data_IF_707807043212
#
_entry.id   IF_707807043212
#
_cell.length_a   1.000
_cell.length_b   1.000
_cell.length_c   1.000
_cell.angle_alpha   90.00
_cell.angle_beta   90.00
_cell.angle_gamma   90.00
#
_symmetry.space_group_name_H-M   'P 1'
#
loop_
_entity.id
_entity.type
_entity.pdbx_description
1 polymer ?
#
# COMPACT_ATOMS: atom_id res chain seq x y z
N UNK A 1 2.59 -12.28 11.07
CA UNK A 1 1.49 -12.01 12.06
C UNK A 1 -0.12 -12.41 12.38
N UNK A 2 0.16 -12.77 13.46
CA UNK A 2 -1.64 -13.66 13.64
C UNK A 2 -2.41 -12.52 14.17
N UNK A 3 -3.90 -11.92 13.30
CA UNK A 3 -4.55 -10.88 13.45
C UNK A 3 -5.60 -11.39 13.01
N UNK A 4 -6.51 -11.69 13.88
CA UNK A 4 -8.21 -12.63 13.52
C UNK A 4 -8.68 -11.12 12.25
N UNK A 5 -9.57 -11.48 10.97
CA UNK A 5 -9.95 -11.07 10.25
C UNK A 5 -10.41 -9.81 10.45
N UNK A 6 -11.07 -10.18 11.53
CA UNK A 6 -12.55 -8.75 11.90
C UNK A 6 -11.27 -7.56 12.56
N UNK A 7 -11.00 -8.11 12.87
CA UNK A 7 -9.75 -6.67 13.66
C UNK A 7 -8.90 -5.96 13.04
N UNK A 8 -8.09 -6.70 12.01
CA UNK A 8 -7.61 -6.16 11.16
C UNK A 8 -8.32 -5.45 10.03
N UNK A 9 -9.69 -5.36 9.76
CA UNK A 9 -10.36 -4.84 8.59
C UNK A 9 -10.80 -3.77 9.44
N UNK A 10 -11.08 -3.76 10.46
CA UNK A 10 -11.33 -2.72 11.51
C UNK A 10 -10.05 -1.54 11.86
N UNK A 11 -8.83 -2.10 11.89
CA UNK A 11 -7.91 -1.60 12.17
C UNK A 11 -7.27 -0.69 10.96
N UNK A 12 -7.57 -1.65 9.67
CA UNK A 12 -7.34 -0.96 8.27
C UNK A 12 -8.35 0.44 7.93
N UNK A 13 -9.54 -0.07 8.33
CA UNK A 13 -10.41 1.28 7.98
C UNK A 13 -10.22 2.53 8.59
N UNK A 14 -9.80 2.43 10.27
CA UNK A 14 -9.36 3.79 10.81
C UNK A 14 -8.45 4.35 10.61
N UNK A 15 -7.35 3.45 9.94
CA UNK A 15 -5.90 4.00 9.48
C UNK A 15 -6.09 4.48 7.80
N UNK A 16 -7.27 4.01 7.26
CA UNK A 16 -7.23 4.16 5.99
C UNK A 16 -7.28 5.88 5.48
N UNK A 17 -8.22 6.50 6.05
CA UNK A 17 -8.23 8.20 6.08
C UNK A 17 -7.06 8.82 5.90
N UNK A 18 -5.77 8.67 7.08
CA UNK A 18 -4.62 9.03 6.62
C UNK A 18 -3.94 9.01 5.54
N UNK A 19 -4.12 8.30 5.22
CA UNK A 19 -3.42 8.42 3.40
C UNK A 19 -4.24 8.90 2.56
N UNK A 20 -4.82 9.76 2.59
CA UNK A 20 -5.55 10.70 1.63
C UNK A 20 -4.45 11.73 0.85
N UNK A 21 -4.41 12.39 1.93
CA UNK A 21 -2.78 13.46 1.76
C UNK A 21 -1.31 13.02 1.67
N UNK A 22 -1.15 11.52 1.73
CA UNK A 22 -0.13 10.95 1.28
C UNK A 22 0.66 11.65 -0.07
N UNK A 23 1.62 12.30 -0.46
CA UNK A 23 2.37 13.06 -1.53
C UNK A 23 2.25 12.01 -2.54
N UNK A 24 1.43 12.04 -3.61
CA UNK A 24 2.59 11.19 -4.71
C UNK A 24 1.69 9.44 -4.82
N UNK A 25 0.63 9.40 -3.43
CA UNK A 25 0.20 8.03 -3.33
C UNK A 25 -1.32 8.43 -4.20
N UNK A 26 -1.31 7.42 -5.19
CA UNK A 26 -2.80 7.58 -6.15
C UNK A 26 -3.83 6.68 -5.58
N UNK A 27 -3.33 5.50 -4.83
CA UNK A 27 -4.52 4.72 -4.27
C UNK A 27 -3.65 3.38 -3.41
N UNK A 28 -4.14 2.98 -2.16
CA UNK A 28 -3.36 1.95 -1.17
C UNK A 28 -4.80 0.65 -1.10
N UNK A 29 -4.40 -0.30 -1.93
CA UNK A 29 -5.26 -1.82 -0.92
C UNK A 29 -4.74 -1.74 0.22
N UNK A 30 -5.70 -1.98 1.31
CA UNK A 30 -4.90 -2.95 2.18
C UNK A 30 -5.45 -4.40 2.65
N UNK A 31 -4.52 -4.85 2.46
CA UNK A 31 -4.58 -6.66 2.13
C UNK A 31 -4.39 -7.81 3.03
N UNK A 32 -5.26 -8.79 3.23
CA UNK A 32 -4.57 -9.59 4.27
C UNK A 32 -4.98 -11.13 4.02
N UNK A 33 -4.19 -11.94 3.98
CA UNK A 33 -4.07 -13.17 3.79
C UNK A 33 -4.80 -14.40 5.15
N UNK A 34 -4.90 -15.72 4.51
CA UNK A 34 -5.67 -16.35 5.60
C UNK A 34 -4.27 -16.86 6.08
N UNK A 35 -3.08 -16.85 5.74
CA UNK A 35 -2.16 -17.46 6.51
C UNK A 35 -1.99 -16.27 7.53
N UNK A 36 -2.21 -15.12 7.60
CA UNK A 36 -2.12 -14.03 8.87
C UNK A 36 -1.16 -13.08 8.20
N UNK A 37 -0.50 -12.91 7.03
CA UNK A 37 0.15 -11.85 6.30
C UNK A 37 -0.90 -10.95 6.26
N UNK A 38 -0.42 -9.49 6.39
CA UNK A 38 -1.38 -8.53 5.95
C UNK A 38 -0.27 -7.15 5.62
N UNK A 39 -0.82 -6.17 4.75
CA UNK A 39 0.34 -5.39 4.03
C UNK A 39 -0.59 -4.52 3.43
N UNK A 40 -0.10 -3.80 2.09
CA UNK A 40 -0.64 -3.01 1.37
C UNK A 40 -0.07 -2.95 -0.26
N UNK A 41 -0.94 -3.08 -1.26
CA UNK A 41 -0.26 -2.45 -2.84
C UNK A 41 -0.63 -1.24 -2.68
N UNK A 42 0.21 -0.36 -3.08
CA UNK A 42 0.34 1.01 -3.51
C UNK A 42 -0.01 1.42 -4.41
N UNK A 43 -0.09 2.17 -5.04
CA UNK A 43 0.09 2.88 -6.49
C UNK A 43 0.89 4.21 -6.46
N UNK A 44 2.12 4.70 -6.93
CA UNK A 44 2.76 5.60 -6.57
C UNK A 44 2.74 6.53 -7.93
N UNK A 45 2.54 7.18 -7.72
CA UNK A 45 3.10 8.86 -9.00
C UNK A 45 4.52 8.17 -9.73
N UNK A 46 5.28 8.16 -8.82
CA UNK A 46 6.97 7.93 -8.80
C UNK A 46 7.07 6.96 -7.79
N UNK A 47 8.47 6.60 -8.36
CA UNK A 47 9.18 5.39 -7.66
C UNK A 47 9.95 6.90 -6.14
N UNK A 48 10.24 7.75 -6.93
CA UNK A 48 11.09 8.68 -5.78
C UNK A 48 10.12 8.72 -4.70
N UNK A 49 8.55 9.14 -4.99
CA UNK A 49 7.29 9.45 -4.04
C UNK A 49 7.35 7.64 -3.29
N UNK A 50 7.32 6.73 -3.57
CA UNK A 50 7.36 5.84 -2.88
C UNK A 50 8.79 5.50 -1.73
N UNK A 51 9.71 5.32 -2.22
CA UNK A 51 10.94 5.63 -1.75
C UNK A 51 11.32 6.65 -0.59
N UNK A 52 10.46 7.79 -0.90
CA UNK A 52 10.14 9.12 -0.02
C UNK A 52 9.56 8.30 1.59
N UNK A 53 8.39 8.05 1.04
CA UNK A 53 7.42 7.64 1.63
C UNK A 53 7.94 5.92 2.75
N UNK A 54 8.61 5.21 2.51
CA UNK A 54 8.99 3.69 3.07
C UNK A 54 10.20 4.12 3.85
N UNK A 55 10.60 5.66 4.62
CA UNK A 55 11.43 5.55 5.26
C UNK A 55 11.01 6.49 6.60
N UNK A 56 12.19 6.59 7.57
CA UNK A 56 11.45 7.36 8.46
C UNK A 56 10.38 7.44 9.66
N UNK A 57 9.46 7.73 9.71
CA UNK A 57 8.37 7.73 10.47
C UNK A 57 7.72 6.66 10.20
N UNK A 58 7.18 5.94 9.02
CA UNK A 58 6.59 5.12 8.33
C UNK A 58 7.60 3.67 8.78
N UNK A 59 8.46 3.85 8.62
CA UNK A 59 9.84 2.46 9.10
C UNK A 59 9.84 2.36 10.31
N UNK A 60 9.47 3.04 11.28
CA UNK A 60 9.87 3.28 13.15
C UNK A 60 8.20 3.15 12.98
N UNK A 61 7.19 3.31 12.52
CA UNK A 61 5.92 3.19 13.29
C UNK A 61 5.94 1.70 12.86
N UNK A 62 6.10 0.91 11.61
CA UNK A 62 5.83 -0.49 11.38
C UNK A 62 6.51 -0.86 12.04
N UNK A 63 7.81 -0.83 12.63
CA UNK A 63 8.87 -1.48 13.63
C UNK A 63 8.16 -1.59 15.06
N UNK A 64 7.75 -0.49 15.22
CA UNK A 64 6.85 -0.35 16.65
C UNK A 64 6.09 -1.43 17.15
N UNK A 65 4.78 -0.93 15.59
CA UNK A 65 4.08 -1.86 15.86
C UNK A 65 3.64 -3.30 15.86
N UNK A 66 4.48 -3.88 15.09
CA UNK A 66 4.61 -5.56 14.73
C UNK A 66 5.56 -5.99 15.51
N UNK A 67 6.53 -4.77 15.66
CA UNK A 67 8.16 -5.77 16.10
C UNK A 67 8.91 -6.43 15.33
N UNK A 68 8.98 -6.29 14.06
CA UNK A 68 9.68 -6.61 12.68
C UNK A 68 9.88 -5.90 11.85
N UNK A 69 10.67 -6.28 10.96
CA UNK A 69 10.93 -5.39 9.44
C UNK A 69 10.14 -5.44 8.38
N UNK A 70 9.44 -4.50 7.58
CA UNK A 70 8.28 -4.63 6.59
C UNK A 70 8.85 -5.47 5.31
N UNK A 71 8.62 -6.50 4.99
CA UNK A 71 8.88 -6.76 2.98
C UNK A 71 8.89 -5.88 2.24
N UNK A 72 9.27 -5.01 1.27
CA UNK A 72 8.59 -3.76 0.32
C UNK A 72 9.90 -4.93 -0.88
N UNK A 73 8.20 -4.30 -1.87
CA UNK A 73 8.93 -5.05 -3.51
C UNK A 73 8.43 -3.98 -4.24
N UNK A 74 8.70 -2.94 -5.33
CA UNK A 74 8.50 -2.71 -6.40
C UNK A 74 8.66 -3.23 -7.77
N UNK A 75 7.13 -2.79 -8.04
CA UNK A 75 6.97 -3.29 -9.45
C UNK A 75 6.52 -2.39 -10.29
N UNK A 76 6.78 -2.12 -11.65
CA UNK A 76 6.50 -1.49 -12.87
C UNK A 76 5.14 -2.27 -13.04
N UNK A 77 4.34 -1.03 -13.31
CA UNK A 77 2.73 -1.43 -14.24
C UNK A 77 3.02 -1.32 -14.96
N UNK A 78 2.91 -2.66 -16.02
CA UNK A 78 3.05 -2.51 -17.53
C UNK A 78 1.39 -1.92 -18.23
N UNK A 79 0.43 -2.63 -17.51
CA UNK A 79 -1.03 -1.31 -17.78
C UNK A 79 -1.65 -1.95 -17.32
N UNK A 80 -3.16 -1.57 -17.02
CA UNK A 80 -3.95 -2.22 -15.63
C UNK A 80 -5.36 -2.11 -16.97
N UNK A 81 -5.91 -3.50 -16.61
CA UNK A 81 -7.64 -3.71 -17.30
C UNK A 81 -8.44 -3.30 -15.68
N UNK A 82 -9.35 -2.23 -16.29
CA UNK A 82 -10.13 -1.62 -15.16
C UNK A 82 -11.65 -1.56 -15.61
N UNK A 83 -12.21 -3.19 -15.20
CA UNK A 83 -13.29 -3.10 -15.78
C UNK A 83 -14.34 -2.59 -14.99
N UNK A 84 -14.57 -1.73 -13.77
CA UNK A 84 -15.50 -0.34 -13.40
C UNK A 84 -15.20 0.52 -13.78
N UNK A 85 -14.33 1.08 -14.59
CA UNK A 85 -14.75 1.85 -15.47
C UNK A 85 -14.54 1.78 -17.10
N UNK A 86 -14.46 -0.01 -17.87
CA UNK A 86 -14.62 -0.37 -18.84
C UNK A 86 -13.73 0.37 -19.51
N UNK A 87 -12.12 0.19 -18.90
CA UNK A 87 -10.91 0.84 -19.58
C UNK A 87 -9.73 0.03 -19.51
N UNK A 88 -8.98 0.05 -20.53
CA UNK A 88 -7.24 -0.32 -20.55
C UNK A 88 -6.59 0.56 -20.19
N UNK A 89 -6.15 1.09 -18.77
CA UNK A 89 -5.15 2.07 -18.18
C UNK A 89 -3.56 1.72 -19.27
N UNK A 90 -2.80 2.78 -19.64
CA UNK A 90 -1.26 2.78 -19.58
C UNK A 90 -0.56 3.64 -18.79
N UNK A 91 0.50 2.75 -18.52
CA UNK A 91 1.09 4.10 -17.24
C UNK A 91 1.97 5.18 -18.37
N UNK A 92 1.84 6.31 -17.66
CA UNK A 92 2.57 7.40 -18.35
C UNK A 92 3.96 7.05 -18.46
N UNK A 93 4.46 7.34 -19.34
CA UNK A 93 5.82 7.43 -20.10
C UNK A 93 6.78 8.28 -18.80
N UNK A 94 6.35 9.16 -17.75
CA UNK A 94 7.42 9.83 -17.30
C UNK A 94 7.15 9.11 -16.16
N UNK A 95 6.33 7.99 -15.86
CA UNK A 95 6.67 7.24 -14.59
C UNK A 95 8.40 6.45 -14.74
#
# INVERSE_FOLDING_TARGET
MSIDLQACAAHFRNIAPGFRSVPGLIRKQFIYAEDGWAGGVYLWKSRLDAEAFYTGPWLAGIRERYGMEPQIKFFETACVTDNSIEAVLLPDAAE
#
